data_IF_412393144545
#
_entry.id   IF_412393144545
#
_cell.length_a   1.000
_cell.length_b   1.000
_cell.length_c   1.000
_cell.angle_alpha   90.00
_cell.angle_beta   90.00
_cell.angle_gamma   90.00
#
_symmetry.space_group_name_H-M   'P 1'
#
loop_
_entity.id
_entity.type
_entity.pdbx_description
1 polymer ?
#
# COMPACT_ATOMS: atom_id res chain seq x y z
N UNK A 1 -24.47 -33.78 35.46
CA UNK A 1 -22.60 -33.03 35.37
C UNK A 1 -23.38 -31.38 35.92
N UNK A 2 -23.49 -31.53 37.76
CA UNK A 2 -24.08 -30.58 38.17
C UNK A 2 -23.11 -29.07 38.34
N UNK A 3 -23.28 -28.34 37.20
CA UNK A 3 -22.78 -27.14 37.27
C UNK A 3 -22.61 -26.69 39.05
N UNK A 4 -21.56 -26.59 39.44
CA UNK A 4 -21.51 -25.65 40.68
C UNK A 4 -22.08 -24.52 40.41
N UNK A 5 -22.88 -23.69 41.19
CA UNK A 5 -23.05 -21.95 41.06
C UNK A 5 -22.22 -21.21 40.96
N UNK A 6 -21.09 -20.53 40.43
CA UNK A 6 -20.34 -19.50 41.21
C UNK A 6 -20.53 -18.86 42.12
N UNK A 7 -19.78 -18.96 43.49
CA UNK A 7 -20.14 -17.66 44.39
C UNK A 7 -20.04 -16.23 43.91
N UNK A 8 -20.83 -15.52 44.86
CA UNK A 8 -20.75 -14.13 44.01
C UNK A 8 -19.82 -13.84 43.91
N UNK A 9 -18.52 -13.78 45.28
CA UNK A 9 -17.28 -13.59 45.13
C UNK A 9 -16.24 -14.09 43.59
N UNK A 10 -16.41 -15.41 43.23
CA UNK A 10 -16.23 -15.37 42.55
C UNK A 10 -16.33 -14.59 41.04
N UNK A 11 -17.60 -14.42 40.78
CA UNK A 11 -18.19 -13.88 39.97
C UNK A 11 -17.70 -12.99 39.67
N UNK A 12 -17.45 -11.69 40.77
CA UNK A 12 -16.47 -10.41 41.21
C UNK A 12 -15.51 -10.36 40.35
N UNK A 13 -14.35 -11.92 41.06
CA UNK A 13 -13.12 -12.28 40.30
C UNK A 13 -13.08 -12.16 38.69
N UNK A 14 -13.86 -13.26 38.50
CA UNK A 14 -13.81 -13.65 37.00
C UNK A 14 -14.71 -12.29 36.39
N UNK A 15 -15.13 -11.44 36.85
CA UNK A 15 -15.36 -9.92 35.77
C UNK A 15 -13.93 -8.96 35.76
N UNK A 16 -13.48 -9.10 37.19
CA UNK A 16 -12.17 -8.37 37.51
C UNK A 16 -11.01 -8.95 36.67
N UNK A 17 -10.90 -10.08 36.05
CA UNK A 17 -10.26 -10.49 35.02
C UNK A 17 -10.80 -10.04 33.56
N UNK A 18 -11.52 -10.87 33.72
CA UNK A 18 -12.28 -10.08 31.62
C UNK A 18 -12.06 -8.64 31.82
N UNK A 19 -12.08 -7.90 32.85
CA UNK A 19 -12.34 -6.17 32.50
C UNK A 19 -10.50 -5.97 32.12
N UNK A 20 -9.41 -6.97 33.34
CA UNK A 20 -8.37 -6.79 33.43
C UNK A 20 -7.75 -7.17 31.84
N UNK A 21 -8.18 -8.05 30.87
CA UNK A 21 -7.74 -8.55 30.16
C UNK A 21 -8.24 -7.91 29.00
N UNK A 22 -9.49 -7.23 29.31
CA UNK A 22 -10.12 -6.20 28.22
C UNK A 22 -9.09 -5.02 28.13
N UNK A 23 -8.95 -4.59 29.11
CA UNK A 23 -7.68 -3.31 29.26
C UNK A 23 -6.44 -3.59 28.94
N UNK A 24 -5.80 -5.10 28.91
CA UNK A 24 -4.33 -4.85 28.12
C UNK A 24 -4.48 -5.26 26.84
N UNK A 25 -5.91 -5.59 26.59
CA UNK A 25 -5.84 -6.18 25.14
C UNK A 25 -6.29 -5.09 24.34
N UNK A 26 -7.18 -3.71 25.07
CA UNK A 26 -7.15 -2.62 24.63
C UNK A 26 -5.46 -1.48 23.89
N UNK A 27 -4.64 -2.07 25.26
CA UNK A 27 -3.56 -1.44 25.40
C UNK A 27 -2.58 -2.26 24.31
N UNK A 28 -2.65 -3.49 24.02
CA UNK A 28 -1.84 -4.08 23.22
C UNK A 28 -2.45 -3.64 21.36
N UNK A 29 -3.52 -3.87 21.32
CA UNK A 29 -3.83 -3.00 20.29
C UNK A 29 -3.41 -1.59 19.86
N UNK A 30 -3.64 -0.63 20.77
CA UNK A 30 -2.50 0.89 20.88
C UNK A 30 -1.50 0.70 20.39
N UNK A 31 -0.36 -0.37 21.20
CA UNK A 31 0.52 -0.67 20.19
C UNK A 31 0.75 -0.88 19.17
N UNK A 32 0.18 -2.01 18.82
CA UNK A 32 0.38 -2.62 17.33
C UNK A 32 0.00 -1.58 16.58
N UNK A 33 -1.30 -0.83 17.07
CA UNK A 33 -1.57 0.42 15.84
C UNK A 33 -0.47 1.29 15.71
N UNK A 34 0.32 1.68 16.05
CA UNK A 34 1.60 2.59 16.48
C UNK A 34 2.94 1.93 16.32
N UNK A 35 3.24 0.66 15.69
CA UNK A 35 4.12 0.35 15.15
C UNK A 35 3.80 0.02 13.87
N UNK A 36 2.84 -0.06 13.36
CA UNK A 36 2.04 0.11 12.05
C UNK A 36 2.33 1.62 11.42
N UNK A 37 1.79 2.66 12.06
CA UNK A 37 2.32 4.12 11.68
C UNK A 37 3.96 4.05 11.37
N UNK A 38 5.09 3.78 12.73
CA UNK A 38 6.01 3.81 12.22
C UNK A 38 6.99 3.42 11.37
N UNK A 39 5.78 2.09 10.80
CA UNK A 39 6.55 1.17 9.63
C UNK A 39 5.97 1.94 8.19
N UNK A 40 4.63 2.43 8.45
CA UNK A 40 4.57 3.37 7.29
C UNK A 40 5.31 4.65 6.92
N UNK A 41 5.45 5.80 8.14
CA UNK A 41 6.64 6.50 8.25
C UNK A 41 8.44 5.90 7.35
N UNK A 42 8.82 5.09 7.92
CA UNK A 42 10.18 4.71 7.50
C UNK A 42 10.04 3.97 5.64
N UNK A 43 8.50 3.68 5.30
CA UNK A 43 8.44 3.24 4.08
C UNK A 43 7.82 4.64 3.24
N UNK A 44 7.51 5.68 3.80
CA UNK A 44 7.36 7.03 3.37
C UNK A 44 8.43 7.41 2.80
N UNK A 45 9.34 7.87 3.75
CA UNK A 45 11.16 8.16 4.07
C UNK A 45 11.80 7.31 2.80
N UNK A 46 11.58 6.03 2.93
CA UNK A 46 12.22 5.41 1.87
C UNK A 46 11.49 5.44 0.59
N UNK A 47 10.30 5.79 0.01
CA UNK A 47 9.82 6.72 -1.11
C UNK A 47 10.22 7.90 -1.41
N UNK A 48 10.76 8.72 -0.83
CA UNK A 48 11.26 9.57 -0.76
C UNK A 48 12.83 9.85 -0.91
N UNK A 49 13.35 9.46 0.01
CA UNK A 49 14.99 8.61 -0.78
C UNK A 49 15.03 7.82 -2.10
N UNK A 50 13.92 7.18 -2.49
CA UNK A 50 14.46 6.42 -3.69
C UNK A 50 13.95 7.45 -4.86
N UNK A 51 13.13 8.26 -4.45
CA UNK A 51 12.50 9.37 -5.81
C UNK A 51 13.75 10.42 -5.96
N UNK A 52 14.24 10.62 -4.78
CA UNK A 52 15.50 11.20 -5.20
C UNK A 52 16.92 10.78 -5.59
N UNK A 53 16.81 9.64 -5.45
CA UNK A 53 17.83 8.46 -6.25
C UNK A 53 17.64 8.50 -7.60
N UNK A 54 16.81 8.26 -7.92
CA UNK A 54 15.69 7.54 -9.35
C UNK A 54 15.81 9.41 -9.96
N UNK A 55 15.48 10.19 -9.89
CA UNK A 55 15.73 11.43 -10.22
C UNK A 55 17.17 11.60 -10.93
N UNK A 56 17.80 11.86 -9.57
CA UNK A 56 19.69 11.96 -10.21
C UNK A 56 20.22 10.86 -10.79
N UNK A 57 19.29 9.52 -11.20
CA UNK A 57 19.74 8.38 -11.71
C UNK A 57 19.15 9.11 -13.52
N UNK A 58 18.01 9.30 -13.69
CA UNK A 58 17.64 10.27 -14.68
C UNK A 58 18.57 11.25 -15.50
N UNK A 59 18.57 12.01 -14.83
CA UNK A 59 19.81 13.56 -14.59
C UNK A 59 21.08 12.82 -15.51
N UNK A 60 21.76 12.02 -14.52
CA UNK A 60 23.09 11.72 -15.38
C UNK A 60 22.63 10.51 -16.74
N UNK A 61 21.56 10.13 -16.55
CA UNK A 61 21.47 9.30 -17.99
C UNK A 61 20.87 10.45 -19.23
N UNK A 62 20.39 11.29 -18.87
CA UNK A 62 19.90 12.35 -20.17
C UNK A 62 21.50 13.03 -20.38
N UNK A 63 22.48 13.18 -19.54
CA UNK A 63 24.01 13.57 -19.68
C UNK A 63 24.79 13.04 -20.54
N UNK A 64 24.44 11.41 -20.17
CA UNK A 64 25.35 10.38 -21.22
C UNK A 64 24.51 10.72 -22.97
N UNK A 65 22.98 10.36 -22.36
CA UNK A 65 22.52 10.57 -24.32
C UNK A 65 22.63 11.99 -24.61
N UNK A 66 23.39 13.06 -24.09
CA UNK A 66 23.85 14.12 -24.88
C UNK A 66 24.99 13.98 -25.45
N UNK A 67 26.09 13.00 -24.38
CA UNK A 67 27.18 12.60 -25.00
C UNK A 67 27.52 11.69 -26.17
N UNK A 68 26.65 10.78 -26.11
CA UNK A 68 26.83 9.78 -26.92
C UNK A 68 25.21 9.52 -27.44
N UNK A 69 24.54 10.04 -28.39
CA UNK A 69 23.26 9.54 -28.71
C UNK A 69 22.95 8.36 -29.07
N UNK A 70 23.60 8.34 -29.88
CA UNK A 70 23.72 7.48 -30.63
C UNK A 70 23.67 5.88 -30.12
N UNK A 71 24.49 5.51 -29.60
CA UNK A 71 24.66 4.78 -28.26
C UNK A 71 23.48 4.88 -27.00
N UNK A 72 23.26 5.51 -26.68
CA UNK A 72 22.32 5.60 -25.83
C UNK A 72 20.70 5.77 -25.65
N UNK A 73 20.86 6.41 -27.25
CA UNK A 73 19.32 6.86 -27.70
C UNK A 73 18.38 5.42 -27.12
N UNK A 74 18.39 4.60 -27.50
CA UNK A 74 17.65 3.10 -27.09
C UNK A 74 17.46 3.03 -26.35
N UNK A 75 18.21 3.35 -25.34
CA UNK A 75 17.79 2.54 -23.85
C UNK A 75 17.17 3.72 -23.29
N UNK A 76 17.43 5.31 -23.54
CA UNK A 76 16.94 6.48 -23.21
C UNK A 76 15.46 6.57 -23.42
N UNK A 77 15.18 6.15 -24.30
CA UNK A 77 13.69 5.90 -25.17
C UNK A 77 12.85 5.09 -24.32
N UNK A 78 13.65 3.83 -23.62
CA UNK A 78 13.09 2.92 -23.06
C UNK A 78 12.54 3.17 -22.05
N UNK A 79 13.65 4.19 -21.41
CA UNK A 79 14.10 4.69 -19.40
C UNK A 79 12.86 5.83 -19.41
N UNK A 80 12.48 6.52 -20.76
CA UNK A 80 11.48 7.23 -20.36
C UNK A 80 9.62 6.91 -20.97
N UNK A 81 10.05 5.80 -21.07
CA UNK A 81 8.49 4.61 -21.59
C UNK A 81 8.35 3.94 -19.95
N UNK A 82 9.44 3.51 -19.60
CA UNK A 82 9.49 2.65 -17.99
C UNK A 82 8.96 4.16 -16.79
N UNK A 83 9.62 5.04 -16.76
CA UNK A 83 9.03 6.09 -16.30
C UNK A 83 7.89 6.85 -16.16
N UNK A 84 7.52 7.08 -17.40
CA UNK A 84 5.92 7.49 -17.71
C UNK A 84 5.16 6.44 -17.12
N UNK A 85 5.36 4.72 -17.21
CA UNK A 85 4.65 4.06 -16.96
C UNK A 85 4.52 3.65 -15.72
N UNK A 86 5.65 4.09 -14.71
CA UNK A 86 5.71 4.10 -13.28
C UNK A 86 5.29 5.79 -12.98
N UNK A 87 4.69 6.74 -13.08
CA UNK A 87 3.95 7.50 -12.59
C UNK A 87 3.05 7.61 -12.80
N UNK A 88 2.13 6.90 -13.57
CA UNK A 88 1.05 6.48 -14.09
C UNK A 88 0.35 5.98 -12.99
N UNK A 89 0.66 4.58 -12.41
CA UNK A 89 0.88 3.62 -11.56
C UNK A 89 0.80 4.41 -10.46
N UNK A 90 2.31 5.09 -9.93
CA UNK A 90 2.01 6.45 -8.52
C UNK A 90 1.00 6.85 -8.28
N UNK A 91 0.26 7.87 -9.75
CA UNK A 91 -0.64 8.48 -9.45
C UNK A 91 -1.76 8.01 -9.37
N UNK A 92 -2.46 6.74 -9.94
CA UNK A 92 -3.32 5.54 -9.41
C UNK A 92 -3.25 5.26 -7.63
N UNK A 93 -2.10 4.69 -7.13
CA UNK A 93 -1.85 4.24 -5.97
C UNK A 93 -1.80 5.81 -5.12
N UNK A 94 -1.66 6.73 -5.44
CA UNK A 94 -1.59 7.72 -4.35
C UNK A 94 -3.55 8.44 -4.28
N UNK A 95 -4.49 8.20 -5.46
CA UNK A 95 -5.31 8.11 -5.39
C UNK A 95 -6.32 7.07 -4.95
N UNK A 96 -5.94 6.23 -4.64
CA UNK A 96 -5.95 4.92 -4.11
C UNK A 96 -6.03 5.39 -2.31
N UNK A 97 -5.19 6.05 -2.21
CA UNK A 97 -4.79 6.19 -0.55
C UNK A 97 -5.95 7.38 0.09
N UNK A 98 -6.20 8.15 -1.10
CA UNK A 98 -6.87 9.01 -0.84
C UNK A 98 -8.36 8.16 -0.82
N UNK A 99 -8.89 7.63 -1.96
CA UNK A 99 -10.31 6.98 -1.35
C UNK A 99 -10.05 5.98 -0.69
N UNK A 100 -8.91 5.26 0.04
CA UNK A 100 -9.27 5.09 1.44
C UNK A 100 -9.55 5.40 2.86
N UNK A 101 -9.32 6.42 2.62
CA UNK A 101 -9.26 7.34 3.63
C UNK A 101 -10.69 8.42 3.44
N UNK A 102 -11.27 8.57 2.45
CA UNK A 102 -12.70 8.98 2.32
C UNK A 102 -13.32 8.36 2.97
N UNK A 103 -13.51 6.59 2.18
CA UNK A 103 -14.50 5.73 2.64
C UNK A 103 -14.43 5.40 4.01
N UNK A 104 -13.49 5.42 4.82
CA UNK A 104 -13.05 4.91 6.01
C UNK A 104 -13.94 6.13 7.43
N UNK A 105 -13.21 7.11 6.81
CA UNK A 105 -13.53 8.94 7.56
C UNK A 105 -15.31 8.76 6.88
N UNK A 106 -16.19 8.17 5.64
CA UNK A 106 -17.01 8.61 5.00
C UNK A 106 -17.14 10.43 4.90
N UNK A 107 -16.37 10.92 4.45
CA UNK A 107 -15.63 12.66 4.26
C UNK A 107 -15.53 12.16 2.54
N UNK A 108 -16.03 13.51 1.90
CA UNK A 108 -15.64 13.80 0.69
C UNK A 108 -14.24 13.94 0.64
N UNK A 109 -13.70 13.98 -0.62
CA UNK A 109 -12.50 14.37 -1.05
C UNK A 109 -11.76 15.97 -0.87
N UNK A 110 -12.25 16.59 -0.69
CA UNK A 110 -11.91 18.12 -0.31
C UNK A 110 -11.76 17.92 1.44
N UNK A 111 -12.77 17.65 2.00
CA UNK A 111 -12.28 17.32 3.50
C UNK A 111 -11.13 16.85 4.01
N UNK A 112 -10.91 15.44 2.96
CA UNK A 112 -9.99 14.71 3.23
C UNK A 112 -8.54 15.37 3.24
N UNK A 113 -8.25 15.86 1.53
CA UNK A 113 -7.22 16.66 1.58
C UNK A 113 -7.32 17.83 2.45
N UNK A 114 -8.00 18.04 3.23
CA UNK A 114 -7.49 19.73 3.91
C UNK A 114 -7.20 19.54 5.03
N UNK A 115 -8.01 18.15 5.72
CA UNK A 115 -7.50 17.80 7.20
C UNK A 115 -6.71 16.76 7.43
N UNK A 116 -6.08 16.15 6.38
CA UNK A 116 -5.54 14.96 6.48
C UNK A 116 -4.06 15.18 5.71
N UNK A 117 -3.83 15.64 4.54
CA UNK A 117 -3.12 15.29 3.66
C UNK A 117 -2.34 17.17 4.46
N UNK A 118 -0.81 17.00 3.74
CA UNK A 118 -0.05 18.17 3.79
C UNK A 118 0.98 18.50 2.34
N UNK A 119 1.51 19.74 2.14
CA UNK A 119 2.38 19.90 0.76
C UNK A 119 3.61 19.43 1.20
N UNK A 120 3.94 18.72 0.26
CA UNK A 120 5.70 18.26 0.56
C UNK A 120 6.18 18.63 -1.10
N UNK A 121 7.51 18.87 -1.09
CA UNK A 121 7.71 18.74 -2.53
C UNK A 121 9.02 17.69 -2.76
N UNK A 122 9.08 17.46 -3.73
CA UNK A 122 9.33 15.81 -4.42
C UNK A 122 10.10 16.44 -5.69
N UNK A 123 11.50 15.89 -5.92
CA UNK A 123 11.60 16.25 -7.58
C UNK A 123 11.03 16.02 -8.46
N UNK A 124 11.04 16.74 -9.54
CA UNK A 124 10.26 16.30 -10.46
C UNK A 124 10.68 15.16 -11.40
N UNK A 125 10.10 14.25 -11.69
CA UNK A 125 10.38 13.29 -12.42
C UNK A 125 10.94 13.86 -14.28
N UNK A 126 10.06 14.32 -14.59
CA UNK A 126 10.08 15.10 -15.91
C UNK A 126 11.13 16.42 -16.11
N UNK A 127 11.77 16.98 -14.36
CA UNK A 127 12.56 18.54 -14.92
C UNK A 127 13.82 18.05 -14.58
N UNK A 128 14.45 17.49 -14.79
CA UNK A 128 15.73 17.84 -14.04
C UNK A 128 16.38 19.37 -12.61
N UNK A 129 16.43 18.91 -11.36
CA UNK A 129 16.82 20.19 -10.56
C UNK A 129 15.56 20.89 -10.28
N UNK A 130 13.90 20.38 -11.00
CA UNK A 130 13.15 21.06 -10.32
C UNK A 130 12.28 20.29 -9.39
N UNK A 131 11.55 21.12 -8.21
CA UNK A 131 10.66 20.28 -7.44
C UNK A 131 9.33 20.56 -7.38
N UNK A 132 8.81 19.52 -7.95
CA UNK A 132 7.20 19.52 -7.47
C UNK A 132 6.81 19.02 -6.45
N UNK A 133 5.31 20.69 -6.37
CA UNK A 133 4.07 20.12 -5.01
C UNK A 133 3.75 18.92 -5.00
N UNK A 134 3.54 18.08 -4.22
CA UNK A 134 2.63 17.04 -3.98
C UNK A 134 1.86 16.90 -2.46
N UNK A 135 1.20 16.63 -2.33
CA UNK A 135 0.04 15.99 -1.23
C UNK A 135 0.32 14.75 -0.67
N UNK A 136 0.61 15.26 0.67
CA UNK A 136 1.28 13.80 1.12
C UNK A 136 0.68 12.93 2.31
N UNK A 137 0.02 12.56 2.82
CA UNK A 137 -1.04 11.81 3.79
C UNK A 137 -0.15 11.79 4.86
N UNK A 138 -0.82 12.15 6.29
CA UNK A 138 -0.88 12.16 7.24
C UNK A 138 -1.49 11.03 8.28
N UNK A 139 -1.27 9.70 8.12
CA UNK A 139 -1.76 8.53 8.86
C UNK A 139 -2.02 8.83 10.36
N UNK A 140 -1.47 9.14 10.59
CA UNK A 140 -0.92 9.58 12.39
C UNK A 140 -2.31 10.07 12.63
N UNK A 141 -2.22 11.13 12.18
CA UNK A 141 -3.87 12.22 12.30
C UNK A 141 -5.24 11.83 11.92
N UNK A 142 -5.00 10.89 10.93
CA UNK A 142 -6.68 10.24 10.72
C UNK A 142 -7.12 9.29 11.98
N UNK A 143 -8.51 9.67 12.01
CA UNK A 143 -9.23 8.98 12.91
C UNK A 143 -8.94 7.58 13.08
N UNK A 144 -9.40 7.45 11.86
CA UNK A 144 -10.44 5.96 11.47
C UNK A 144 -9.27 5.09 11.07
N UNK A 145 -7.79 5.69 11.15
CA UNK A 145 -6.65 3.89 10.91
C UNK A 145 -6.44 3.09 11.32
N UNK A 146 -7.43 2.90 12.38
CA UNK A 146 -8.01 1.67 12.96
C UNK A 146 -9.05 0.59 12.35
N UNK A 147 -10.39 1.58 11.44
CA UNK A 147 -11.08 0.76 11.32
C UNK A 147 -10.79 -0.25 9.84
N UNK A 148 -11.42 -1.42 9.96
CA UNK A 148 -11.51 -2.26 8.67
C UNK A 148 -12.20 -2.70 8.38
N UNK A 149 -13.73 -2.58 8.50
CA UNK A 149 -15.15 -2.67 7.38
C UNK A 149 -15.38 -1.65 6.64
N UNK A 150 -15.22 -0.80 6.45
CA UNK A 150 -15.16 0.52 5.75
C UNK A 150 -14.44 0.38 4.28
N UNK A 151 -13.02 0.46 4.76
CA UNK A 151 -11.91 -0.58 3.66
C UNK A 151 -12.00 -1.86 3.14
N UNK A 152 -12.62 -2.96 3.59
CA UNK A 152 -12.65 -4.05 3.46
C UNK A 152 -13.48 -4.19 2.36
N UNK A 153 -14.65 -3.65 2.84
CA UNK A 153 -15.51 -3.51 1.83
C UNK A 153 -14.99 -2.85 0.43
N UNK A 154 -14.83 -1.55 0.41
CA UNK A 154 -13.92 -1.30 -1.06
C UNK A 154 -13.31 -2.08 -1.46
N UNK A 155 -12.07 -2.56 -0.72
CA UNK A 155 -11.37 -3.23 -1.15
C UNK A 155 -11.80 -4.84 -2.43
N UNK A 156 -12.44 -5.10 -1.02
CA UNK A 156 -12.81 -6.70 -1.69
C UNK A 156 -13.77 -6.89 -2.47
N UNK A 157 -14.87 -5.56 -1.59
CA UNK A 157 -16.35 -5.81 -2.11
C UNK A 157 -17.17 -6.41 -1.68
N UNK A 158 -18.35 -6.28 -1.41
CA UNK A 158 -19.87 -6.89 -0.72
C UNK A 158 -20.08 -8.51 -1.59
N UNK A 159 -19.87 -9.49 0.20
CA UNK A 159 -20.89 -10.61 -0.14
C UNK A 159 -19.00 -11.43 -1.26
N UNK A 160 -19.97 -11.90 -2.11
CA UNK A 160 -18.86 -13.19 -3.37
C UNK A 160 -18.23 -12.04 -4.39
N UNK A 161 -18.72 -10.89 -4.67
CA UNK A 161 -18.64 -10.09 -5.66
C UNK A 161 -16.66 -10.14 -5.58
N UNK A 162 -16.33 -10.44 -6.57
CA UNK A 162 -14.55 -10.15 -6.90
C UNK A 162 -14.72 -9.15 -7.61
N UNK A 163 -14.95 -7.92 -7.25
CA UNK A 163 -15.31 -6.57 -8.11
C UNK A 163 -14.70 -5.16 -6.78
N UNK A 164 -14.31 -5.34 -6.15
CA UNK A 164 -13.47 -4.14 -4.97
C UNK A 164 -12.19 -3.91 -5.82
N UNK A 165 -12.02 -2.74 -5.34
CA UNK A 165 -10.72 -2.05 -5.66
C UNK A 165 -9.02 -3.02 -5.66
N UNK A 166 -9.25 -3.96 -4.72
CA UNK A 166 -8.06 -4.77 -4.39
C UNK A 166 -8.17 -5.54 -6.03
N UNK A 167 -8.92 -6.07 -6.51
CA UNK A 167 -9.11 -6.91 -7.53
C UNK A 167 -8.28 -5.97 -9.10
N UNK A 168 -9.13 -4.80 -8.93
CA UNK A 168 -8.47 -3.57 -9.97
C UNK A 168 -6.97 -3.60 -9.58
N UNK A 169 -6.41 -3.30 -8.50
CA UNK A 169 -5.23 -2.71 -8.32
C UNK A 169 -4.41 -4.14 -8.35
N UNK A 170 -4.85 -5.21 -8.41
CA UNK A 170 -3.86 -6.34 -8.53
C UNK A 170 -3.86 -6.67 -10.20
N UNK A 171 -4.99 -6.23 -11.01
CA UNK A 171 -4.59 -6.64 -12.57
C UNK A 171 -3.83 -5.14 -13.19
N UNK A 172 -3.77 -4.00 -12.81
CA UNK A 172 -2.76 -3.33 -12.68
C UNK A 172 -1.75 -3.31 -12.76
N UNK A 173 -1.21 -3.75 -11.08
CA UNK A 173 -0.13 -4.03 -11.32
C UNK A 173 0.62 -5.30 -12.15
N UNK A 174 0.05 -6.32 -12.19
CA UNK A 174 0.33 -7.27 -13.20
C UNK A 174 0.62 -6.75 -14.63
N UNK A 175 -0.35 -5.79 -15.26
CA UNK A 175 -0.26 -5.30 -16.39
C UNK A 175 1.14 -4.40 -16.73
N UNK A 176 1.03 -3.65 -15.71
CA UNK A 176 2.24 -2.72 -15.43
C UNK A 176 3.74 -3.86 -15.39
N UNK A 177 3.43 -5.02 -14.56
CA UNK A 177 4.55 -5.64 -14.65
C UNK A 177 4.99 -5.97 -16.08
N UNK A 178 4.00 -6.63 -16.76
CA UNK A 178 4.07 -7.21 -18.04
C UNK A 178 4.71 -6.33 -19.10
N UNK A 179 4.34 -4.93 -18.88
CA UNK A 179 4.72 -3.83 -19.80
C UNK A 179 6.26 -3.07 -19.21
N UNK A 180 6.67 -3.55 -18.00
CA UNK A 180 8.14 -3.25 -17.53
C UNK A 180 9.09 -4.63 -18.15
N UNK A 181 8.40 -5.52 -18.21
CA UNK A 181 8.76 -6.72 -18.64
C UNK A 181 9.11 -7.21 -20.14
N UNK A 182 8.06 -6.46 -21.47
CA UNK A 182 8.28 -6.36 -22.42
C UNK A 182 9.41 -5.24 -22.75
N UNK A 183 8.99 -4.09 -22.10
CA UNK A 183 9.97 -3.12 -22.00
C UNK A 183 11.45 -3.29 -22.07
N UNK A 184 11.72 -4.33 -21.32
CA UNK A 184 12.95 -4.56 -20.48
C UNK A 184 13.36 -5.27 -21.28
N UNK A 185 12.67 -6.43 -22.39
CA UNK A 185 13.05 -7.87 -22.61
C UNK A 185 13.63 -8.94 -21.70
N UNK A 186 12.72 -9.03 -20.88
CA UNK A 186 12.74 -9.54 -19.38
C UNK A 186 11.89 -11.03 -19.77
N UNK A 187 12.58 -12.19 -19.13
CA UNK A 187 11.93 -13.72 -18.97
C UNK A 187 10.59 -13.48 -18.46
N UNK A 188 9.50 -13.99 -18.89
CA UNK A 188 7.86 -13.99 -17.63
C UNK A 188 8.17 -14.30 -16.38
N UNK A 189 9.42 -14.63 -15.70
CA UNK A 189 8.73 -15.66 -14.67
C UNK A 189 10.16 -14.92 -14.13
N UNK A 190 10.58 -13.65 -14.18
CA UNK A 190 11.86 -12.52 -13.65
C UNK A 190 11.55 -12.55 -12.33
N UNK A 191 12.41 -12.56 -11.65
CA UNK A 191 11.80 -11.90 -10.09
C UNK A 191 12.62 -10.74 -9.71
N UNK A 192 13.65 -9.76 -11.12
CA UNK A 192 14.02 -8.52 -10.96
C UNK A 192 12.80 -7.57 -11.47
N UNK A 193 11.55 -7.77 -11.88
CA UNK A 193 10.47 -6.83 -11.44
C UNK A 193 9.73 -7.45 -10.62
N UNK A 194 8.84 -6.73 -9.67
CA UNK A 194 8.36 -6.61 -8.34
C UNK A 194 6.53 -7.04 -8.70
N UNK A 195 6.10 -6.49 -7.53
CA UNK A 195 4.35 -6.28 -8.11
C UNK A 195 4.09 -7.44 -8.60
N UNK A 196 4.08 -8.99 -8.00
CA UNK A 196 4.15 -10.02 -8.07
C UNK A 196 2.57 -10.33 -7.12
N UNK A 197 1.39 -10.87 -8.07
CA UNK A 197 0.55 -11.21 -7.13
C UNK A 197 -0.02 -12.01 -7.39
N UNK A 198 -1.79 -12.86 -7.88
CA UNK A 198 -1.84 -13.95 -8.35
C UNK A 198 -1.11 -15.33 -9.03
N UNK A 199 -0.06 -14.52 -10.01
CA UNK A 199 0.65 -15.22 -11.12
C UNK A 199 2.28 -14.70 -11.00
N UNK A 200 3.06 -15.35 -11.45
CA UNK A 200 4.23 -15.19 -11.66
C UNK A 200 5.06 -16.02 -12.91
N UNK A 201 4.61 -15.42 -14.13
CA UNK A 201 4.52 -16.21 -15.38
C UNK A 201 3.69 -16.95 -15.80
N UNK A 202 3.88 -18.31 -15.92
CA UNK A 202 2.58 -19.28 -15.94
C UNK A 202 2.38 -20.16 -14.58
N UNK A 203 3.29 -19.68 -13.54
CA UNK A 203 2.99 -20.49 -11.94
C UNK A 203 1.84 -19.32 -11.43
N UNK A 204 0.89 -20.07 -10.81
CA UNK A 204 0.20 -19.43 -10.02
C UNK A 204 0.48 -19.45 -8.94
N UNK A 205 0.28 -18.11 -8.06
CA UNK A 205 0.85 -18.30 -6.70
C UNK A 205 -0.84 -18.13 -5.79
N UNK A 206 -0.46 -18.95 -4.45
CA UNK A 206 -1.79 -19.51 -3.24
C UNK A 206 -1.50 -18.81 -2.05
N UNK A 207 -1.77 -17.96 -1.43
CA UNK A 207 -1.77 -17.33 -0.39
C UNK A 207 -2.58 -18.19 0.54
N UNK A 208 -2.95 -18.14 1.82
CA UNK A 208 -3.35 -18.45 3.06
C UNK A 208 -3.46 -17.98 4.04
N UNK A 209 -4.73 -18.22 4.90
CA UNK A 209 -5.29 -17.43 5.77
C UNK A 209 -4.30 -18.13 7.21
N UNK A 210 -4.80 -17.61 8.26
CA UNK A 210 -4.07 -18.41 9.45
C UNK A 210 -4.57 -19.99 9.55
N UNK A 211 -5.93 -20.25 9.44
CA UNK A 211 -6.93 -21.45 9.16
C UNK A 211 -5.88 -22.29 8.29
N UNK A 212 -4.93 -21.65 7.23
CA UNK A 212 -4.57 -22.94 6.43
C UNK A 212 -5.77 -22.63 4.69
N UNK A 213 -6.62 -22.25 4.76
CA UNK A 213 -7.46 -22.13 3.84
C UNK A 213 -6.89 -21.21 2.85
N UNK A 214 -6.93 -21.66 1.54
CA UNK A 214 -6.75 -20.91 0.05
C UNK A 214 -7.49 -19.34 0.03
N UNK A 215 -6.42 -18.72 -0.68
CA UNK A 215 -7.19 -17.55 -0.74
C UNK A 215 -6.42 -16.61 -2.01
N UNK A 216 -6.59 -15.89 -2.52
CA UNK A 216 -6.50 -15.03 -3.65
C UNK A 216 -5.40 -13.90 -2.62
N UNK A 217 -4.39 -13.40 -3.72
CA UNK A 217 -3.26 -11.92 -3.49
C UNK A 217 -4.21 -11.13 -2.30
N UNK A 218 -5.84 -10.40 -3.16
CA UNK A 218 -6.76 -9.64 -2.26
C UNK A 218 -7.15 -9.79 -1.15
N UNK A 219 -7.82 -11.03 -1.08
CA UNK A 219 -8.02 -11.25 0.32
C UNK A 219 -7.24 -11.31 1.04
N UNK A 220 -5.36 -11.92 0.65
CA UNK A 220 -4.66 -11.67 1.84
C UNK A 220 -4.44 -11.24 2.65
N UNK A 221 -4.30 -9.72 1.34
CA UNK A 221 -3.93 -8.47 1.75
C UNK A 221 -4.42 -7.87 2.08
N UNK A 222 -5.55 -7.28 1.85
CA UNK A 222 -6.84 -6.58 2.01
C UNK A 222 -8.40 -6.77 2.85
N UNK A 223 -8.58 -8.52 3.31
CA UNK A 223 -9.29 -8.52 3.95
C UNK A 223 -9.54 -8.50 5.13
N UNK A 224 -10.50 -8.04 6.47
CA UNK A 224 -10.21 -7.34 8.05
C UNK A 224 -8.69 -7.14 8.34
N UNK A 225 -7.96 -5.97 7.14
CA UNK A 225 -7.13 -5.43 7.73
C UNK A 225 -7.62 -4.03 7.76
N UNK A 226 -7.05 -3.36 8.78
CA UNK A 226 -6.85 -1.65 9.22
C UNK A 226 -6.85 -0.96 8.06
N UNK A 227 -7.25 -0.25 7.71
CA UNK A 227 -6.65 1.59 7.10
C UNK A 227 -4.85 2.08 6.72
N UNK A 228 -4.66 1.59 8.08
CA UNK A 228 -3.20 1.79 8.79
C UNK A 228 -2.21 0.73 7.98
N UNK A 229 -2.61 -0.69 7.32
CA UNK A 229 -2.09 -1.16 7.12
C UNK A 229 -1.95 -1.28 5.58
N UNK A 230 -3.82 -0.71 5.03
CA UNK A 230 -4.08 -1.06 3.63
C UNK A 230 -3.02 0.45 3.18
N UNK A 231 -3.27 1.49 3.84
CA UNK A 231 -2.05 2.46 3.31
C UNK A 231 -0.45 2.05 3.26
N UNK A 232 -0.13 1.46 4.58
CA UNK A 232 1.11 1.02 4.35
C UNK A 232 1.64 0.03 3.15
N UNK A 233 0.00 -0.67 2.95
CA UNK A 233 0.88 -1.83 2.14
C UNK A 233 1.20 -0.76 0.61
N UNK A 234 -0.19 -0.23 0.22
CA UNK A 234 0.39 0.27 -0.61
C UNK A 234 0.98 1.57 -1.16
N UNK A 235 2.01 1.92 -0.22
CA UNK A 235 2.92 2.95 0.59
C UNK A 235 4.04 1.98 -0.05
N UNK A 236 3.98 0.82 0.52
CA UNK A 236 4.87 -0.45 0.03
C UNK A 236 5.10 -1.01 -1.38
N UNK A 237 3.88 -0.60 -2.17
CA UNK A 237 3.63 -1.15 -3.19
C UNK A 237 4.24 0.21 -4.31
N UNK A 238 5.01 1.40 -3.61
CA UNK A 238 5.45 2.85 -4.26
C UNK A 238 6.63 2.52 -4.16
N UNK A 239 7.28 1.98 -3.38
CA UNK A 239 8.24 1.61 -3.10
C UNK A 239 9.24 0.58 -4.38
#
# INVERSE_FOLDING_TARGET
MAGYKETPRQKMIAMMYLVLYALLALNVSKQVLDAFLVVNENVENTNTSLSSKIAATYDRFQTQYQLNPDKVGPYWDQAKEVRSESNAMVKYLQHLKLKLVEVSERKDSAFVMNHYFFDTLVPDPFHPGEMKKIKELNLRIVPTKDRYNDVTNYMIGVGTSKKGEAYRLSKKMDAYREKIIHIMHLPENTTKVGLVTNRLGNKKITYYNADRQKQDWENHNFYYTILAADITLVNKIIS
#
